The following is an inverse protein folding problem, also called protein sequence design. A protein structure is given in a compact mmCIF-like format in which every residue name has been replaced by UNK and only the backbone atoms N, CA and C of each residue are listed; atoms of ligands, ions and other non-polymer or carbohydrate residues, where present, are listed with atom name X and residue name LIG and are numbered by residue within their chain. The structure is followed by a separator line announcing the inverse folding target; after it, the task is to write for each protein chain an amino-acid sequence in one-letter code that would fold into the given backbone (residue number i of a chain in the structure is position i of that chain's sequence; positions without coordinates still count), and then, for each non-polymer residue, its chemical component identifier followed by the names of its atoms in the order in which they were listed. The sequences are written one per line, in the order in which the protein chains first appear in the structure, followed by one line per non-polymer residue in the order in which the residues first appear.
data_IF_592971917851
#
_entry.id   IF_592971917851
#
_cell.length_a   1.000
_cell.length_b   1.000
_cell.length_c   1.000
_cell.angle_alpha   90.00
_cell.angle_beta   90.00
_cell.angle_gamma   90.00
#
_symmetry.space_group_name_H-M   'P 1'
#
loop_
_entity.id
_entity.type
_entity.pdbx_description
1 polymer ?
#
# COMPACT_ATOMS: atom_id res chain seq x y z
N UNK A 1 -6.63 43.91 -2.61
CA UNK A 1 -7.87 44.43 -2.40
C UNK A 1 -8.47 43.82 -4.12
N UNK A 2 -9.41 42.97 -3.67
CA UNK A 2 -10.57 42.06 -4.53
C UNK A 2 -12.01 42.02 -4.38
N UNK A 3 -12.39 42.62 -5.38
CA UNK A 3 -13.68 42.38 -5.01
C UNK A 3 -14.34 41.44 -5.84
N UNK A 4 -15.21 41.02 -4.53
CA UNK A 4 -16.34 39.93 -4.99
C UNK A 4 -17.19 40.24 -6.44
N UNK A 5 -17.54 39.21 -7.15
CA UNK A 5 -18.54 39.71 -7.75
C UNK A 5 -19.63 39.09 -7.84
N UNK A 6 -20.74 39.47 -7.21
CA UNK A 6 -22.07 38.78 -6.59
C UNK A 6 -22.47 37.74 -8.49
N UNK A 7 -23.21 36.46 -8.01
CA UNK A 7 -24.34 35.77 -8.94
C UNK A 7 -25.06 36.40 -9.27
N UNK A 8 -26.08 36.08 -10.24
CA UNK A 8 -27.35 36.94 -10.68
C UNK A 8 -28.40 36.56 -9.59
N UNK A 9 -28.76 35.86 -8.71
CA UNK A 9 -29.13 35.19 -7.45
C UNK A 9 -28.74 36.11 -6.14
N UNK A 10 -28.51 36.83 -6.23
CA UNK A 10 -27.54 37.68 -4.87
C UNK A 10 -27.51 36.56 -4.03
N UNK A 11 -26.85 35.23 -4.25
CA UNK A 11 -26.54 34.15 -3.54
C UNK A 11 -25.00 33.99 -3.23
N UNK A 12 -23.91 34.38 -2.08
CA UNK A 12 -23.08 33.76 -2.01
C UNK A 12 -22.75 32.55 -1.68
N UNK A 13 -22.47 32.00 -3.19
CA UNK A 13 -21.55 30.74 -3.27
C UNK A 13 -20.26 30.53 -2.26
N UNK A 14 -20.13 30.04 -1.41
CA UNK A 14 -19.19 29.19 -0.43
C UNK A 14 -18.11 28.74 -1.58
N UNK A 15 -17.00 28.95 -2.14
CA UNK A 15 -16.14 28.59 -2.80
C UNK A 15 -15.73 27.08 -2.00
N UNK A 16 -16.56 25.88 -2.10
CA UNK A 16 -15.37 24.54 -1.92
C UNK A 16 -14.11 24.56 -2.83
N UNK A 17 -13.15 24.67 -2.43
CA UNK A 17 -11.27 24.29 -3.02
C UNK A 17 -11.49 22.74 -2.55
N UNK A 18 -11.71 21.59 -3.32
CA UNK A 18 -11.96 20.77 -3.55
C UNK A 18 -9.98 20.47 -3.84
N UNK A 19 -9.83 19.85 -2.85
CA UNK A 19 -8.42 19.53 -2.96
C UNK A 19 -7.55 18.72 -3.49
N UNK A 20 -7.40 19.11 -4.92
CA UNK A 20 -6.38 18.47 -5.99
C UNK A 20 -4.81 19.05 -5.41
N UNK A 21 -4.10 17.83 -5.52
CA UNK A 21 -3.22 18.11 -5.49
C UNK A 21 -2.39 18.76 -6.99
N UNK A 22 -1.74 19.69 -7.25
CA UNK A 22 -1.16 20.26 -8.09
C UNK A 22 0.38 19.84 -8.09
N UNK A 23 0.67 18.99 -9.02
CA UNK A 23 2.24 18.32 -9.19
C UNK A 23 2.67 19.86 -9.64
N UNK A 24 3.47 20.84 -8.96
CA UNK A 24 5.13 21.97 -9.51
C UNK A 24 5.77 20.49 -9.47
N UNK A 25 6.34 20.38 -10.87
CA UNK A 25 7.82 19.82 -11.42
C UNK A 25 8.40 20.37 -10.80
N UNK A 26 9.29 19.33 -9.77
CA UNK A 26 10.16 19.87 -8.52
C UNK A 26 11.25 19.81 -10.15
N UNK A 27 12.24 20.99 -9.94
CA UNK A 27 13.67 20.85 -10.45
C UNK A 27 14.56 21.08 -9.22
N UNK A 28 15.38 20.02 -9.85
CA UNK A 28 16.54 19.91 -8.87
C UNK A 28 16.82 18.45 -7.83
N UNK A 29 17.54 17.33 -8.02
CA UNK A 29 18.81 16.93 -8.80
C UNK A 29 19.65 17.83 -9.46
N UNK A 30 20.54 18.86 -8.40
CA UNK A 30 21.50 19.07 -8.85
C UNK A 30 22.67 19.04 -7.18
N UNK A 31 22.71 17.74 -7.01
CA UNK A 31 24.17 17.79 -6.48
C UNK A 31 25.44 18.66 -7.23
N UNK A 32 25.34 19.51 -5.64
CA UNK A 32 26.37 20.53 -6.04
C UNK A 32 27.96 19.60 -5.82
N UNK A 33 28.48 19.43 -6.90
CA UNK A 33 29.62 19.54 -6.94
C UNK A 33 30.67 20.68 -6.38
N UNK A 34 31.00 20.67 -4.97
CA UNK A 34 31.97 21.47 -4.64
C UNK A 34 33.18 21.11 -4.83
N UNK A 35 33.64 21.81 -6.10
CA UNK A 35 34.90 21.72 -6.14
C UNK A 35 35.33 22.41 -4.47
N UNK A 36 36.74 21.44 -4.26
CA UNK A 36 37.80 21.49 -3.32
C UNK A 36 39.19 20.78 -4.00
N UNK A 37 40.11 22.39 -4.11
CA UNK A 37 41.31 22.64 -4.60
C UNK A 37 42.46 21.27 -3.90
N UNK A 38 43.00 20.80 -4.91
CA UNK A 38 44.47 20.62 -4.78
C UNK A 38 45.04 21.07 -3.41
N UNK A 39 45.86 20.04 -2.70
CA UNK A 39 47.18 20.05 -1.76
C UNK A 39 47.26 18.66 -1.64
N UNK A 40 48.86 18.85 -1.04
CA UNK A 40 49.14 17.66 -2.01
C UNK A 40 50.22 16.18 -0.76
N UNK A 41 49.82 15.32 -0.36
CA UNK A 41 50.55 13.87 0.21
C UNK A 41 49.61 12.92 0.13
N UNK A 42 49.63 13.06 -1.00
CA UNK A 42 49.44 11.38 -1.32
C UNK A 42 50.22 10.99 -2.50
N UNK A 43 51.82 10.85 -2.56
CA UNK A 43 52.18 9.63 -3.55
C UNK A 43 53.28 9.09 -2.40
N UNK A 44 53.71 7.68 -2.28
CA UNK A 44 54.55 7.16 -1.62
C UNK A 44 53.31 6.16 -0.29
N UNK A 45 52.97 5.44 -0.36
CA UNK A 45 54.08 3.71 -0.58
C UNK A 45 52.59 2.78 -1.52
N UNK A 46 53.36 3.07 -2.60
CA UNK A 46 52.70 1.18 -3.02
C UNK A 46 53.68 -0.06 -2.86
N UNK A 47 53.33 -0.79 -1.64
CA UNK A 47 54.57 -2.05 -2.18
C UNK A 47 53.83 -2.58 -0.78
N UNK A 48 53.33 -4.43 -1.61
CA UNK A 48 53.38 -5.26 -1.32
C UNK A 48 52.41 -5.94 -0.18
N UNK A 49 52.28 -7.13 -0.73
CA UNK A 49 51.34 -8.20 0.37
C UNK A 49 50.23 -7.87 1.57
N UNK A 50 49.08 -9.01 1.61
CA UNK A 50 48.90 -10.29 1.31
C UNK A 50 47.88 -10.67 2.34
N UNK A 51 46.64 -10.86 1.53
CA UNK A 51 45.37 -11.79 2.08
C UNK A 51 45.48 -12.39 3.73
N UNK A 52 44.22 -11.29 4.54
CA UNK A 52 43.89 -11.77 5.54
C UNK A 52 42.27 -12.21 5.52
N UNK A 53 41.47 -13.21 4.99
CA UNK A 53 39.84 -13.35 5.81
C UNK A 53 39.16 -13.23 6.77
N UNK A 54 38.47 -12.83 7.01
CA UNK A 54 37.28 -12.43 8.00
C UNK A 54 36.32 -13.38 7.90
N UNK A 55 35.40 -14.29 8.31
CA UNK A 55 34.29 -14.16 9.16
C UNK A 55 33.34 -14.97 8.19
N UNK A 56 33.40 -16.11 7.81
CA UNK A 56 32.59 -17.44 7.72
C UNK A 56 32.06 -18.26 8.79
N UNK A 57 30.93 -17.72 9.07
CA UNK A 57 30.05 -18.25 9.97
C UNK A 57 28.74 -18.99 9.89
N UNK A 58 28.34 -19.56 9.51
CA UNK A 58 27.36 -20.57 9.01
C UNK A 58 26.81 -21.45 10.23
N UNK A 59 26.15 -21.52 11.25
CA UNK A 59 25.41 -22.27 12.53
C UNK A 59 24.51 -23.32 11.39
N UNK A 60 24.82 -24.74 11.30
CA UNK A 60 24.48 -25.65 10.55
C UNK A 60 24.14 -26.19 11.87
N UNK A 61 22.69 -26.86 12.22
CA UNK A 61 22.40 -27.68 13.10
C UNK A 61 21.94 -29.25 12.99
N UNK A 62 22.79 -30.00 13.28
CA UNK A 62 22.60 -31.43 13.04
C UNK A 62 22.20 -32.18 14.11
N UNK A 63 20.87 -33.04 14.30
CA UNK A 63 20.93 -33.72 15.52
C UNK A 63 21.60 -34.99 15.63
N UNK A 64 22.27 -35.24 16.68
CA UNK A 64 23.18 -36.15 17.55
C UNK A 64 22.45 -37.47 17.80
N UNK A 65 22.69 -39.08 16.97
CA UNK A 65 22.53 -40.03 17.07
C UNK A 65 23.33 -40.50 17.93
N UNK A 66 22.64 -40.93 19.73
CA UNK A 66 23.42 -41.77 20.33
C UNK A 66 23.58 -43.12 19.98
N UNK A 67 24.26 -43.81 19.79
CA UNK A 67 24.46 -45.31 19.78
C UNK A 67 24.24 -45.84 21.11
N UNK A 68 23.66 -46.78 21.59
CA UNK A 68 23.76 -47.28 22.66
C UNK A 68 24.16 -48.85 22.21
N UNK A 69 25.01 -49.73 22.43
CA UNK A 69 25.63 -50.93 22.43
C UNK A 69 25.06 -51.62 23.50
N UNK A 70 23.95 -52.68 23.36
CA UNK A 70 24.69 -54.08 23.99
C UNK A 70 24.09 -54.34 25.39
N UNK A 71 22.81 -54.98 25.55
CA UNK A 71 23.02 -56.27 26.51
C UNK A 71 22.82 -57.37 26.03
N UNK A 72 23.32 -58.70 26.01
CA UNK A 72 22.62 -60.05 26.05
C UNK A 72 22.18 -60.36 27.42
N UNK A 73 21.27 -61.13 27.01
CA UNK A 73 21.07 -62.11 28.40
C UNK A 73 19.18 -63.13 28.36
N UNK A 74 19.46 -63.78 27.93
CA UNK A 74 18.94 -65.11 28.40
C UNK A 74 16.76 -65.49 28.02
N UNK A 75 16.44 -66.20 27.22
CA UNK A 75 15.38 -66.98 27.77
C UNK A 75 14.85 -67.24 28.99
N UNK A 76 13.33 -67.38 29.51
CA UNK A 76 12.24 -68.02 29.65
C UNK A 76 11.09 -67.02 29.58
N UNK A 77 10.29 -68.10 29.12
CA UNK A 77 8.71 -68.93 28.96
C UNK A 77 7.56 -68.62 29.66
N UNK A 78 6.33 -69.03 28.90
CA UNK A 78 5.20 -68.94 29.25
C UNK A 78 4.32 -68.14 28.79
N UNK A 79 3.19 -68.65 28.46
CA UNK A 79 1.59 -68.00 28.57
C UNK A 79 0.60 -67.11 27.82
N UNK A 80 0.14 -67.88 26.54
CA UNK A 80 -1.26 -67.62 26.48
C UNK A 80 -1.74 -66.31 26.08
N UNK A 81 -2.55 -65.65 25.34
CA UNK A 81 -3.82 -64.73 25.03
C UNK A 81 -4.48 -63.93 24.73
N UNK A 82 -4.82 -63.58 23.63
CA UNK A 82 -5.78 -62.24 23.90
C UNK A 82 -4.93 -61.65 22.78
N UNK A 83 -5.37 -61.92 21.31
CA UNK A 83 -5.45 -60.41 20.30
C UNK A 83 -6.69 -59.60 20.49
N UNK A 84 -6.42 -58.82 20.77
CA UNK A 84 -7.55 -57.27 20.36
C UNK A 84 -6.60 -55.74 19.76
N UNK A 85 -6.28 -55.77 18.88
CA UNK A 85 -5.92 -54.28 18.14
C UNK A 85 -7.13 -53.30 18.23
N UNK A 86 -7.09 -52.37 18.86
CA UNK A 86 -7.46 -51.44 18.20
C UNK A 86 -6.36 -50.09 17.44
N UNK A 87 -6.55 -49.54 16.16
CA UNK A 87 -6.41 -48.48 15.46
C UNK A 87 -6.42 -47.31 16.34
N UNK A 88 -5.68 -46.74 17.25
CA UNK A 88 -6.09 -45.58 17.66
C UNK A 88 -4.43 -44.46 17.17
N UNK A 89 -4.21 -45.17 15.92
CA UNK A 89 -3.68 -43.50 15.38
C UNK A 89 -4.45 -42.66 14.82
N UNK A 90 -4.08 -41.53 14.69
CA UNK A 90 -4.82 -40.24 14.35
C UNK A 90 -5.93 -39.64 14.54
N UNK A 91 -5.98 -38.74 15.65
CA UNK A 91 -6.72 -37.63 15.63
C UNK A 91 -6.17 -36.95 16.62
N UNK A 92 -5.15 -36.15 16.78
CA UNK A 92 -4.60 -34.58 17.19
C UNK A 92 -4.25 -33.81 16.30
N UNK A 93 -5.87 -33.03 16.11
CA UNK A 93 -5.64 -31.89 15.94
C UNK A 93 -4.73 -30.87 15.48
N UNK A 94 -3.94 -30.45 14.46
CA UNK A 94 -3.23 -29.44 14.42
C UNK A 94 -4.35 -28.17 14.42
N UNK A 95 -4.55 -27.60 15.35
CA UNK A 95 -5.00 -26.33 15.42
C UNK A 95 -3.77 -25.19 15.12
N UNK A 96 -3.71 -25.44 13.56
CA UNK A 96 -2.64 -24.70 12.91
C UNK A 96 -3.43 -22.99 13.49
N UNK A 97 -2.13 -22.27 14.14
CA UNK A 97 -2.86 -20.79 14.30
C UNK A 97 -2.77 -20.17 13.30
N UNK A 98 -4.11 -19.78 12.88
CA UNK A 98 -4.83 -18.69 11.74
C UNK A 98 -4.87 -17.45 12.64
N UNK A 99 -4.13 -17.09 13.36
CA UNK A 99 -3.88 -16.09 14.39
C UNK A 99 -3.30 -14.34 13.52
N UNK A 100 -2.59 -15.03 12.23
CA UNK A 100 -1.97 -14.03 11.45
C UNK A 100 -2.95 -13.68 10.38
N UNK A 101 -4.06 -14.30 10.24
CA UNK A 101 -4.70 -13.68 9.13
C UNK A 101 -6.04 -12.96 9.47
N UNK A 102 -5.89 -12.58 10.40
CA UNK A 102 -7.24 -11.77 11.08
C UNK A 102 -6.80 -10.64 11.97
N UNK A 103 -5.31 -10.15 11.64
CA UNK A 103 -4.97 -8.65 12.22
C UNK A 103 -5.81 -7.97 11.12
N UNK A 104 -6.19 -6.41 11.70
CA UNK A 104 -6.55 -5.57 11.05
C UNK A 104 -5.59 -5.15 9.92
N UNK A 105 -6.58 -4.38 8.85
CA UNK A 105 -5.44 -3.70 7.86
C UNK A 105 -4.94 -2.55 8.37
N UNK A 106 -3.51 -2.16 8.11
CA UNK A 106 -3.45 -0.68 8.62
C UNK A 106 -3.41 0.27 7.61
N UNK A 107 -5.15 0.72 8.02
CA UNK A 107 -5.58 1.36 7.29
C UNK A 107 -5.92 2.87 8.18
N UNK A 108 -5.71 4.06 7.56
CA UNK A 108 -5.90 5.20 8.18
C UNK A 108 -6.71 6.15 7.41
N UNK A 109 -8.26 6.73 7.61
CA UNK A 109 -9.41 6.43 8.26
C UNK A 109 -9.70 5.21 8.46
N UNK A 110 -9.97 4.24 9.14
CA UNK A 110 -10.46 2.47 8.45
C UNK A 110 -11.46 2.53 8.09
N UNK A 111 -12.17 2.08 7.06
CA UNK A 111 -13.16 2.32 6.08
C UNK A 111 -14.79 1.94 7.02
N UNK A 112 -15.50 1.47 7.00
CA UNK A 112 -16.46 1.72 7.47
C UNK A 112 -17.03 -0.07 7.11
N UNK A 113 -16.69 -0.64 6.27
CA UNK A 113 -16.88 -2.09 5.84
C UNK A 113 -15.96 -2.75 4.93
N UNK A 114 -14.90 -3.91 5.39
CA UNK A 114 -13.82 -4.39 5.40
C UNK A 114 -14.35 -5.41 5.08
N UNK A 115 -13.85 -6.48 3.89
CA UNK A 115 -13.98 -8.44 3.85
C UNK A 115 -12.34 -8.43 3.50
N UNK A 116 -11.39 -9.33 4.19
CA UNK A 116 -10.03 -9.66 3.57
C UNK A 116 -10.55 -11.00 3.77
N UNK A 117 -9.42 -11.53 2.58
CA UNK A 117 -9.77 -12.38 1.54
C UNK A 117 -8.06 -13.49 1.84
N UNK A 118 -8.13 -14.41 1.77
CA UNK A 118 -6.80 -14.69 1.88
C UNK A 118 -5.76 -14.84 0.28
N UNK A 119 -4.46 -14.22 0.76
CA UNK A 119 -3.79 -13.95 -0.64
C UNK A 119 -3.41 -12.47 -1.09
N UNK A 120 -2.79 -12.28 -2.22
CA UNK A 120 -2.34 -11.07 -2.60
C UNK A 120 -2.65 -11.01 -4.10
N UNK A 121 -2.97 -10.08 -4.83
CA UNK A 121 -3.15 -9.21 -5.67
C UNK A 121 -1.36 -8.77 -6.44
N UNK A 122 -1.17 -9.10 -7.74
CA UNK A 122 0.15 -8.39 -7.91
C UNK A 122 -0.54 -7.52 -8.93
N UNK A 123 0.22 -6.19 -8.53
CA UNK A 123 -0.43 -4.74 -10.19
C UNK A 123 0.41 -5.68 -10.90
N UNK A 124 -0.30 -5.14 -12.20
CA UNK A 124 0.31 -5.32 -13.35
C UNK A 124 0.64 -3.51 -13.79
N UNK A 125 1.22 -3.11 -14.98
CA UNK A 125 1.90 -2.37 -15.33
C UNK A 125 1.46 -0.96 -16.12
N UNK A 126 -0.27 -1.28 -15.47
CA UNK A 126 -1.41 -0.53 -16.37
C UNK A 126 -2.23 0.06 -15.37
N UNK A 127 -2.52 0.75 -15.42
CA UNK A 127 -4.07 1.59 -14.90
C UNK A 127 -5.01 1.73 -15.97
N UNK A 128 -6.02 0.81 -15.62
CA UNK A 128 -7.54 1.12 -16.56
C UNK A 128 -8.64 2.45 -16.30
N UNK A 129 -9.01 3.04 -17.17
CA UNK A 129 -9.85 4.29 -16.87
C UNK A 129 -11.10 3.41 -17.69
N UNK A 130 -12.03 3.46 -17.02
CA UNK A 130 -13.66 3.10 -17.41
C UNK A 130 -14.48 4.05 -16.83
N UNK A 131 -14.97 5.34 -17.77
CA UNK A 131 -16.08 6.16 -17.69
C UNK A 131 -16.93 6.26 -18.55
N UNK A 132 -18.37 6.75 -17.99
CA UNK A 132 -19.14 7.21 -18.96
C UNK A 132 -18.47 8.32 -20.24
N UNK A 133 -18.94 8.57 -21.52
CA UNK A 133 -18.66 9.71 -22.46
C UNK A 133 -18.39 10.97 -21.59
N UNK A 134 -17.51 11.54 -22.32
CA UNK A 134 -17.73 13.23 -21.89
C UNK A 134 -17.13 13.14 -20.26
N UNK A 135 -16.68 11.87 -19.86
CA UNK A 135 -16.08 11.74 -18.26
C UNK A 135 -14.75 12.34 -18.32
N UNK A 136 -14.08 13.50 -17.67
CA UNK A 136 -12.15 13.64 -17.61
C UNK A 136 -11.85 12.85 -16.19
N UNK A 137 -11.20 11.60 -17.12
CA UNK A 137 -10.63 11.13 -15.59
C UNK A 137 -8.98 11.41 -15.97
N UNK A 138 -8.98 11.74 -16.73
CA UNK A 138 -7.13 11.73 -17.01
C UNK A 138 -6.28 12.78 -16.13
N UNK A 139 -6.78 13.41 -15.48
CA UNK A 139 -5.93 13.96 -14.40
C UNK A 139 -5.57 13.04 -13.21
N UNK A 140 -6.63 12.46 -13.31
CA UNK A 140 -6.59 11.77 -11.87
C UNK A 140 -5.33 10.27 -12.26
N UNK A 141 -5.90 10.19 -13.56
CA UNK A 141 -5.15 9.04 -14.08
C UNK A 141 -3.51 9.13 -14.16
N UNK A 142 -3.22 10.19 -14.79
CA UNK A 142 -1.77 10.78 -14.87
C UNK A 142 -1.00 11.13 -13.10
N UNK A 143 -2.20 11.41 -12.30
CA UNK A 143 -1.99 11.78 -10.73
C UNK A 143 -1.67 10.27 -10.37
N UNK A 144 -2.36 9.15 -10.79
CA UNK A 144 -1.98 8.12 -10.37
C UNK A 144 -0.32 7.18 -11.08
N UNK A 145 -0.38 7.48 -12.22
CA UNK A 145 0.97 7.07 -13.23
C UNK A 145 1.72 7.29 -12.25
N UNK A 146 2.01 8.66 -11.75
CA UNK A 146 3.22 9.78 -11.50
C UNK A 146 3.35 9.13 -9.81
N UNK A 147 2.26 8.90 -9.21
CA UNK A 147 2.49 8.43 -8.16
C UNK A 147 3.08 6.84 -7.87
N UNK A 148 2.22 6.29 -8.76
CA UNK A 148 3.00 4.14 -9.22
C UNK A 148 4.53 4.26 -9.18
N UNK A 149 4.83 5.56 -10.05
CA UNK A 149 6.25 5.49 -10.79
C UNK A 149 6.72 5.71 -9.46
N UNK A 150 6.35 6.47 -8.78
CA UNK A 150 7.51 7.39 -7.66
C UNK A 150 7.08 5.95 -6.45
N UNK A 151 6.15 4.78 -5.91
CA UNK A 151 6.12 3.92 -5.31
C UNK A 151 6.57 2.64 -5.55
N UNK A 152 7.02 2.60 -7.01
CA UNK A 152 6.92 1.18 -7.79
C UNK A 152 8.16 1.20 -8.54
N UNK A 153 8.73 2.08 -8.87
CA UNK A 153 9.93 2.28 -9.60
C UNK A 153 8.97 2.17 -11.27
N UNK A 154 8.42 1.90 -11.76
CA UNK A 154 7.47 1.65 -12.83
C UNK A 154 6.35 2.66 -13.12
N UNK A 155 6.26 2.73 -14.46
CA UNK A 155 5.14 3.67 -15.01
C UNK A 155 4.46 3.08 -15.34
N UNK A 156 2.76 2.81 -14.83
CA UNK A 156 1.57 2.14 -15.44
C UNK A 156 1.38 3.06 -17.09
N UNK A 157 1.02 2.39 -17.91
CA UNK A 157 0.35 2.88 -18.99
C UNK A 157 -0.99 2.59 -19.22
N UNK A 158 -1.15 3.96 -19.10
CA UNK A 158 -2.88 4.15 -19.50
C UNK A 158 -3.90 3.64 -20.16
N UNK A 159 -4.69 3.18 -20.15
CA UNK A 159 -5.73 2.81 -21.33
C UNK A 159 -7.21 2.89 -21.09
N UNK A 160 -7.78 2.76 -21.92
CA UNK A 160 -8.99 3.26 -21.86
C UNK A 160 -10.24 2.35 -21.91
N UNK A 161 -11.20 2.28 -21.87
CA UNK A 161 -12.32 1.17 -22.62
C UNK A 161 -12.30 -0.01 -21.12
N UNK A 162 -13.43 -0.78 -21.43
CA UNK A 162 -13.98 -1.91 -20.77
C UNK A 162 -13.56 -3.42 -20.91
N UNK A 163 -12.46 -3.69 -20.07
CA UNK A 163 -12.09 -5.34 -20.52
C UNK A 163 -12.05 -5.64 -19.07
N UNK A 164 -11.79 -7.30 -18.63
CA UNK A 164 -11.32 -7.58 -17.28
C UNK A 164 -10.09 -7.20 -16.39
N UNK A 165 -10.53 -6.93 -15.70
CA UNK A 165 -9.36 -6.43 -14.75
C UNK A 165 -8.14 -6.73 -14.65
N UNK A 166 -6.96 -5.99 -15.14
CA UNK A 166 -6.03 -6.40 -15.15
C UNK A 166 -4.84 -5.16 -14.61
N UNK A 167 -4.48 -5.32 -13.31
CA UNK A 167 -3.53 -3.89 -13.11
C UNK A 167 -4.55 -3.21 -11.81
N UNK A 168 -4.40 -2.12 -12.51
CA UNK A 168 -5.73 -1.22 -11.53
C UNK A 168 -6.58 -0.65 -12.31
N UNK A 169 -8.03 -0.65 -11.97
CA UNK A 169 -9.09 0.00 -13.04
C UNK A 169 -9.70 0.93 -11.87
N UNK A 170 -9.91 2.58 -12.42
CA UNK A 170 -10.44 3.29 -11.48
C UNK A 170 -12.04 3.59 -12.59
N UNK A 171 -12.86 3.40 -11.69
CA UNK A 171 -14.62 3.26 -12.94
C UNK A 171 -15.16 4.18 -12.16
N UNK A 172 -15.91 4.98 -13.19
CA UNK A 172 -17.11 6.02 -12.70
C UNK A 172 -17.97 5.04 -13.26
N UNK A 173 -19.00 5.06 -11.95
CA UNK A 173 -20.30 4.08 -12.23
C UNK A 173 -21.41 5.05 -11.90
N UNK A 174 -22.91 4.42 -12.01
CA UNK A 174 -24.00 5.63 -12.23
C UNK A 174 -24.42 5.90 -10.61
N UNK A 175 -24.66 6.88 -10.73
CA UNK A 175 -24.74 7.93 -9.00
C UNK A 175 -25.48 6.55 -7.80
N UNK A 176 -24.64 6.42 -6.87
CA UNK A 176 -25.43 5.42 -5.61
C UNK A 176 -25.06 6.55 -4.64
N UNK A 177 -26.68 6.56 -3.83
CA UNK A 177 -27.39 7.19 -2.90
C UNK A 177 -26.35 6.08 -1.70
N UNK A 178 -25.69 5.24 -1.73
CA UNK A 178 -25.37 4.61 -0.27
C UNK A 178 -23.80 4.97 0.07
N UNK A 179 -23.25 5.55 -1.26
CA UNK A 179 -21.78 6.17 -1.69
C UNK A 179 -21.94 7.49 -1.30
N UNK A 180 -22.91 8.13 -1.79
CA UNK A 180 -22.66 9.31 -1.35
C UNK A 180 -21.71 10.37 -2.49
N UNK A 181 -21.31 11.22 -2.50
CA UNK A 181 -20.49 12.28 -3.36
C UNK A 181 -18.70 11.89 -2.87
N UNK A 182 -18.73 11.32 -1.81
CA UNK A 182 -16.88 11.22 -1.54
C UNK A 182 -16.93 9.34 -1.86
N UNK A 183 -17.91 8.72 -1.26
CA UNK A 183 -17.45 7.18 -0.82
C UNK A 183 -17.28 6.19 -2.00
N UNK A 184 -16.85 5.02 -1.79
CA UNK A 184 -16.43 4.35 -2.64
C UNK A 184 -16.43 3.17 -2.09
N UNK A 185 -16.08 1.87 -3.24
CA UNK A 185 -15.48 0.85 -3.81
C UNK A 185 -14.27 0.05 -3.66
N UNK A 186 -13.79 -0.56 -3.15
CA UNK A 186 -12.42 -0.77 -3.70
C UNK A 186 -12.59 -2.87 -3.77
N UNK A 187 -12.44 -3.39 -5.00
CA UNK A 187 -12.05 -4.55 -4.87
C UNK A 187 -11.00 -5.30 -5.34
N UNK A 188 -10.20 -6.26 -4.33
CA UNK A 188 -8.43 -6.65 -5.05
C UNK A 188 -8.74 -8.12 -4.91
N UNK A 189 -8.47 -8.86 -6.07
CA UNK A 189 -8.78 -10.04 -6.61
C UNK A 189 -7.85 -10.26 -6.87
N UNK A 190 -7.13 -11.57 -7.49
CA UNK A 190 -6.15 -12.30 -8.29
C UNK A 190 -6.04 -11.36 -9.58
N UNK A 191 -7.20 -10.83 -10.24
CA UNK A 191 -7.12 -10.33 -11.66
C UNK A 191 -6.64 -9.22 -11.20
N UNK A 192 -6.75 -8.32 -10.33
CA UNK A 192 -6.26 -7.04 -10.12
C UNK A 192 -7.50 -6.55 -9.01
N UNK A 193 -7.11 -5.06 -9.21
CA UNK A 193 -7.91 -4.12 -8.22
C UNK A 193 -8.65 -3.34 -9.04
N UNK A 194 -10.16 -2.85 -8.94
CA UNK A 194 -11.05 -2.35 -8.97
C UNK A 194 -11.42 -1.13 -8.11
N UNK A 195 -11.21 0.18 -8.01
CA UNK A 195 -11.65 1.12 -7.12
C UNK A 195 -13.05 1.67 -8.34
N UNK A 196 -14.04 1.48 -7.83
CA UNK A 196 -15.66 2.71 -8.19
C UNK A 196 -16.44 3.64 -7.43
N UNK A 197 -16.41 4.31 -8.14
CA UNK A 197 -17.48 5.59 -7.58
C UNK A 197 -18.01 6.28 -8.27
N UNK A 198 -19.26 6.84 -7.94
CA UNK A 198 -20.26 7.99 -8.51
C UNK A 198 -19.50 8.96 -9.14
N UNK A 199 -18.19 9.95 -8.23
CA UNK A 199 -17.69 10.61 -8.70
C UNK A 199 -16.18 10.96 -8.69
N UNK A 200 -15.44 11.95 -8.87
CA UNK A 200 -13.84 12.04 -8.77
C UNK A 200 -13.17 11.83 -7.78
N UNK A 201 -14.14 12.41 -6.60
CA UNK A 201 -13.64 12.13 -5.31
C UNK A 201 -13.85 11.22 -4.29
N UNK A 202 -14.79 10.55 -5.02
CA UNK A 202 -14.91 8.91 -4.46
C UNK A 202 -13.59 8.28 -4.72
N UNK A 203 -13.22 8.32 -6.19
CA UNK A 203 -12.24 7.12 -6.72
C UNK A 203 -10.95 8.15 -6.19
N UNK A 204 -10.94 9.33 -6.13
CA UNK A 204 -9.68 9.83 -4.96
C UNK A 204 -9.66 9.15 -4.16
N UNK A 205 -10.71 9.10 -3.31
CA UNK A 205 -10.43 8.42 -1.91
C UNK A 205 -10.07 7.00 -1.60
N UNK A 206 -10.83 6.67 -2.86
CA UNK A 206 -10.33 4.76 -3.07
C UNK A 206 -9.48 4.51 -3.40
N UNK A 207 -8.67 5.76 -3.99
CA UNK A 207 -7.02 5.52 -4.34
C UNK A 207 -6.32 6.02 -2.87
N UNK A 208 -6.21 6.22 -2.28
CA UNK A 208 -5.78 6.75 -1.21
C UNK A 208 -5.66 5.15 0.09
N UNK A 209 -6.61 5.03 0.24
CA UNK A 209 -7.07 3.55 0.47
C UNK A 209 -5.91 2.50 -0.37
N UNK A 210 -6.22 2.14 -1.40
CA UNK A 210 -5.28 1.51 -2.70
C UNK A 210 -3.60 1.87 -2.06
N UNK A 211 -3.72 3.26 -2.09
CA UNK A 211 -2.35 3.51 -1.53
C UNK A 211 -1.20 3.02 -1.00
N UNK A 212 -2.77 3.21 0.57
CA UNK A 212 -1.97 2.40 1.92
C UNK A 212 -2.01 1.24 1.87
N UNK A 213 -3.21 0.33 0.86
CA UNK A 213 -2.67 -0.87 0.47
C UNK A 213 -1.45 -1.90 0.54
N UNK A 214 -1.24 -1.25 -0.28
CA UNK A 214 0.09 -1.26 -1.34
C UNK A 214 1.26 -1.31 -0.11
N UNK A 215 1.32 -0.52 0.50
CA UNK A 215 2.64 -0.30 1.75
C UNK A 215 2.46 -1.25 2.81
N UNK A 216 1.61 -2.33 2.85
CA UNK A 216 1.00 -3.18 3.48
C UNK A 216 1.39 -4.55 3.06
N UNK A 217 1.44 -4.87 2.23
CA UNK A 217 2.08 -5.71 1.26
C UNK A 217 3.64 -6.15 1.15
N UNK A 218 4.07 -6.65 0.24
CA UNK A 218 5.27 -6.80 -0.37
C UNK A 218 5.16 -5.64 -1.55
N UNK A 219 6.89 -4.95 -1.97
CA UNK A 219 6.15 -3.91 -3.39
C UNK A 219 5.29 -4.52 -4.60
N UNK A 220 4.60 -4.10 -4.75
CA UNK A 220 3.69 -4.13 -5.88
C UNK A 220 2.43 -5.32 -6.07
N UNK A 221 2.42 -5.34 -4.78
CA UNK A 221 1.30 -6.51 -3.76
C UNK A 221 0.34 -5.88 -3.26
N UNK A 222 -0.90 -6.00 -3.50
CA UNK A 222 -1.81 -5.77 -2.72
C UNK A 222 -2.63 -6.81 -1.85
N UNK A 223 -3.68 -6.88 -0.76
CA UNK A 223 -3.92 -7.94 -0.06
C UNK A 223 -5.13 -8.06 -0.76
N UNK A 224 -5.43 -9.51 -0.71
CA UNK A 224 -7.32 -9.17 -1.22
C UNK A 224 -7.69 -9.34 -0.57
N UNK A 225 -8.88 -7.83 -0.85
CA UNK A 225 -10.19 -7.30 0.13
C UNK A 225 -11.15 -6.92 -1.31
N UNK A 226 -12.53 -6.90 -0.15
CA UNK A 226 -13.38 -6.09 -0.42
C UNK A 226 -13.59 -4.56 0.75
N UNK A 227 -13.93 -3.55 0.07
CA UNK A 227 -13.60 -2.53 0.72
C UNK A 227 -15.26 -1.79 0.30
N UNK A 228 -16.21 -1.02 1.36
CA UNK A 228 -16.70 0.19 0.54
C UNK A 228 -16.77 0.73 2.02
N UNK A 229 -17.01 1.94 1.39
CA UNK A 229 -15.99 3.20 2.39
C UNK A 229 -17.09 4.73 2.08
N UNK A 230 -17.61 5.51 3.13
CA UNK A 230 -17.69 6.85 2.63
C UNK A 230 -17.62 7.84 3.82
N UNK A 231 -17.56 8.81 3.90
CA UNK A 231 -17.35 9.19 5.48
C UNK A 231 -18.60 9.93 6.06
N UNK A 232 -18.37 9.77 7.30
CA UNK A 232 -19.42 9.94 8.20
C UNK A 232 -19.58 11.34 8.28
N UNK A 233 -18.87 12.63 8.16
CA UNK A 233 -19.04 14.10 8.09
C UNK A 233 -18.58 14.42 6.84
N UNK A 234 -19.60 15.53 6.31
CA UNK A 234 -18.80 15.77 5.19
C UNK A 234 -17.66 16.99 4.96
N UNK A 235 -17.86 17.48 6.15
CA UNK A 235 -16.88 18.66 6.76
C UNK A 235 -15.22 17.64 7.36
N UNK A 236 -14.19 17.55 7.11
CA UNK A 236 -13.25 17.19 7.31
C UNK A 236 -11.69 17.94 7.49
N UNK A 237 -11.74 18.87 8.58
CA UNK A 237 -10.62 20.32 8.43
C UNK A 237 -9.45 20.11 8.64
N UNK A 238 -8.62 20.78 8.73
CA UNK A 238 -7.24 20.96 9.83
C UNK A 238 -6.61 22.43 9.30
N UNK A 239 -6.90 23.05 10.64
CA UNK A 239 -6.84 24.78 10.53
C UNK A 239 -5.01 24.63 10.76
N UNK A 240 -4.51 25.43 9.61
CA UNK A 240 -3.04 26.22 9.45
C UNK A 240 -2.82 28.00 10.53
N UNK A 241 -2.04 28.08 11.47
CA UNK A 241 -2.03 29.36 11.98
C UNK A 241 -0.83 30.00 11.29
N UNK A 242 -0.83 30.38 10.21
CA UNK A 242 0.06 30.91 9.03
C UNK A 242 0.11 32.62 9.59
N UNK A 243 -0.56 33.07 10.45
CA UNK A 243 -0.56 34.84 10.80
C UNK A 243 0.51 35.13 12.01
N UNK A 244 0.65 34.17 13.50
CA UNK A 244 2.00 33.82 13.89
C UNK A 244 3.07 33.51 13.88
N UNK A 245 2.88 32.53 12.45
CA UNK A 245 4.15 31.66 12.05
C UNK A 245 4.14 31.56 10.81
N UNK A 246 5.04 32.28 9.94
CA UNK A 246 4.86 31.86 8.73
C UNK A 246 5.85 30.67 8.21
N UNK A 247 4.79 29.96 6.86
CA UNK A 247 5.59 28.78 6.89
C UNK A 247 5.80 28.33 5.13
N UNK A 248 7.13 28.36 4.89
CA UNK A 248 7.17 28.33 3.22
C UNK A 248 6.29 27.72 2.69
N UNK A 249 5.92 28.00 1.43
CA UNK A 249 4.71 27.75 0.34
C UNK A 249 4.98 26.23 0.24
N UNK A 250 6.33 25.66 -0.24
CA UNK A 250 6.68 23.93 -0.07
C UNK A 250 6.12 23.44 1.20
N UNK A 251 6.16 23.81 1.97
CA UNK A 251 5.37 23.35 3.44
C UNK A 251 3.95 22.94 3.25
N UNK A 252 3.40 24.26 3.29
CA UNK A 252 2.03 24.05 2.85
C UNK A 252 1.37 22.99 1.80
N UNK A 253 1.83 23.02 0.97
CA UNK A 253 1.71 21.91 -0.10
C UNK A 253 1.76 20.77 0.10
N UNK A 254 2.89 20.19 0.91
CA UNK A 254 3.67 18.93 1.31
C UNK A 254 2.28 18.55 2.45
N UNK A 255 1.80 19.54 3.05
CA UNK A 255 1.00 19.53 3.96
C UNK A 255 -0.48 18.91 3.77
N UNK A 256 -1.11 20.32 2.73
CA UNK A 256 -2.38 19.75 1.79
C UNK A 256 -1.63 18.28 1.19
N UNK A 257 -0.95 17.69 0.73
CA UNK A 257 -0.71 16.38 -0.25
C UNK A 257 -0.86 15.66 1.49
N UNK A 258 -0.41 15.46 2.39
CA UNK A 258 -0.40 14.99 3.72
C UNK A 258 -1.83 14.67 4.30
N UNK A 259 -2.73 15.82 4.24
CA UNK A 259 -4.07 15.87 4.33
C UNK A 259 -4.79 15.07 3.62
N UNK A 260 -4.77 15.13 2.22
CA UNK A 260 -5.52 14.68 1.24
C UNK A 260 -4.97 12.85 1.20
N UNK A 261 -4.06 12.62 1.71
CA UNK A 261 -4.09 10.74 1.58
C UNK A 261 -4.49 10.88 2.91
N UNK A 262 -4.92 11.12 3.93
CA UNK A 262 -5.78 11.00 5.21
C UNK A 262 -7.42 11.44 5.03
N UNK A 263 -7.85 11.69 3.76
CA UNK A 263 -9.19 12.02 3.05
C UNK A 263 -9.65 13.66 3.71
N UNK A 264 -8.99 14.29 4.43
CA UNK A 264 -9.21 15.20 4.73
C UNK A 264 -9.45 16.03 3.52
N UNK A 265 -10.86 17.00 3.46
CA UNK A 265 -11.25 17.76 2.48
C UNK A 265 -11.25 19.47 2.86
N UNK A 266 -10.60 19.62 3.82
CA UNK A 266 -10.63 21.04 4.26
C UNK A 266 -9.45 21.96 4.44
N UNK A 267 -9.00 22.93 4.15
CA UNK A 267 -7.73 23.39 4.92
C UNK A 267 -7.73 24.59 4.72
#
# INVERSE_FOLDING_TARGET
MVRSRLGPDGSRRAGTIQLFPRLTRNPRLLVHRHDEGDHPESRLLRSGRSLGDPGQLRHRWQPVLLHRRGASGRHLGGGGGGEVIPILAFLVMALGTDAAAQAPLPLIPYPQHVIRNTGTAELRHRIRLEAPEGTALSALASYTSDLLELELGWRPTIVSGIAPPAGLTLRIVAPDSTLGAEGYRLSSQSAGVIIEASTDAGLFHGLQTFRQLLHAGEPGTVPLVEITDAPRFPYRGMHLDVVRHFFPVAFVERYIDLLSRYKFNTF
#
